data_IF_845911456976
#
_entry.id   IF_845911456976
#
_cell.length_a   1.000
_cell.length_b   1.000
_cell.length_c   1.000
_cell.angle_alpha   90.00
_cell.angle_beta   90.00
_cell.angle_gamma   90.00
#
_symmetry.space_group_name_H-M   'P 1'
#
loop_
_entity.id
_entity.type
_entity.pdbx_description
1 polymer ?
#
# COMPACT_ATOMS: atom_id res chain seq x y z
N UNK A 1 2.38 -60.83 21.98
CA UNK A 1 1.33 -61.46 21.55
C UNK A 1 -0.11 -61.69 21.94
N UNK A 2 -1.10 -61.21 22.76
CA UNK A 2 -2.45 -60.78 23.14
C UNK A 2 -3.15 -59.78 23.03
N UNK A 3 -4.66 -60.05 22.93
CA UNK A 3 -5.23 -60.91 22.64
C UNK A 3 -6.59 -60.43 21.88
N UNK A 4 -7.70 -61.56 21.41
CA UNK A 4 -9.16 -61.00 20.54
C UNK A 4 -10.13 -60.65 21.50
N UNK A 5 -10.85 -59.87 20.54
CA UNK A 5 -12.08 -59.27 20.82
C UNK A 5 -12.71 -59.59 21.92
N UNK A 6 -13.30 -59.21 22.62
CA UNK A 6 -14.95 -59.09 22.92
C UNK A 6 -16.30 -58.19 23.01
N UNK A 7 -17.04 -58.26 22.63
CA UNK A 7 -18.63 -58.02 22.16
C UNK A 7 -19.51 -57.63 22.74
N UNK A 8 -20.18 -56.91 22.72
CA UNK A 8 -22.10 -56.70 22.77
C UNK A 8 -22.40 -55.26 23.58
N UNK A 9 -23.69 -54.84 23.48
CA UNK A 9 -24.40 -54.59 22.24
C UNK A 9 -25.60 -53.59 22.37
N UNK A 10 -25.84 -52.38 21.46
CA UNK A 10 -27.30 -51.61 21.60
C UNK A 10 -27.46 -50.32 22.68
N UNK A 11 -28.13 -49.58 21.90
CA UNK A 11 -29.54 -50.04 21.36
C UNK A 11 -29.73 -48.10 21.05
N UNK A 12 -29.92 -47.40 19.69
CA UNK A 12 -30.93 -46.94 19.25
C UNK A 12 -31.39 -45.60 19.34
N UNK A 13 -31.34 -44.77 18.12
CA UNK A 13 -32.42 -44.06 17.14
C UNK A 13 -31.43 -43.36 15.45
N UNK A 14 -31.10 -43.24 14.89
CA UNK A 14 -31.76 -43.34 14.04
C UNK A 14 -32.90 -42.49 13.26
N UNK A 15 -31.71 -41.75 11.89
CA UNK A 15 -32.78 -41.07 11.04
C UNK A 15 -33.31 -40.02 10.86
N UNK A 16 -33.23 -38.42 10.35
CA UNK A 16 -33.33 -38.91 9.01
C UNK A 16 -32.86 -37.22 7.91
N UNK A 17 -32.76 -37.83 7.08
CA UNK A 17 -32.23 -36.79 5.90
C UNK A 17 -33.43 -35.56 5.46
N UNK A 18 -33.09 -35.02 4.73
CA UNK A 18 -34.00 -34.43 3.96
C UNK A 18 -33.44 -32.55 3.51
N UNK A 19 -32.47 -32.28 2.50
CA UNK A 19 -32.47 -31.99 1.35
C UNK A 19 -33.76 -30.74 1.05
N UNK A 20 -33.30 -29.85 0.30
CA UNK A 20 -32.74 -29.12 -0.53
C UNK A 20 -33.36 -27.47 -0.17
N UNK A 21 -32.90 -26.47 -0.80
CA UNK A 21 -33.52 -25.15 -2.14
C UNK A 21 -32.90 -24.17 -1.48
N UNK A 22 -31.42 -23.55 -1.78
CA UNK A 22 -31.25 -22.84 -2.89
C UNK A 22 -31.55 -21.51 -2.72
N UNK A 23 -31.03 -20.20 -3.08
CA UNK A 23 -31.07 -18.75 -3.50
C UNK A 23 -31.35 -17.98 -2.46
N UNK A 24 -30.53 -17.46 -2.16
CA UNK A 24 -29.87 -16.33 -2.87
C UNK A 24 -28.58 -16.14 -2.44
N UNK A 25 -27.76 -16.10 -3.97
CA UNK A 25 -26.37 -15.74 -3.97
C UNK A 25 -26.37 -13.80 -3.61
N UNK A 26 -25.90 -13.62 -2.60
CA UNK A 26 -25.50 -12.28 -2.39
C UNK A 26 -24.69 -12.10 -2.82
N UNK A 27 -24.24 -11.85 -3.74
CA UNK A 27 -23.43 -11.42 -4.91
C UNK A 27 -22.73 -10.52 -4.00
N UNK A 28 -21.70 -10.97 -3.66
CA UNK A 28 -20.14 -10.35 -3.19
C UNK A 28 -19.81 -9.66 -4.18
N UNK A 29 -19.82 -7.92 -4.38
CA UNK A 29 -19.47 -7.50 -5.61
C UNK A 29 -17.74 -7.26 -4.99
N UNK A 30 -16.76 -8.40 -5.61
CA UNK A 30 -15.77 -8.39 -5.68
C UNK A 30 -14.92 -8.25 -6.25
N UNK A 31 -15.87 -8.10 -7.50
CA UNK A 31 -15.24 -8.64 -8.89
C UNK A 31 -14.59 -7.44 -9.82
N UNK A 32 -14.30 -6.61 -8.98
CA UNK A 32 -13.31 -5.44 -9.11
C UNK A 32 -12.03 -5.03 -8.71
N UNK A 33 -11.54 -6.17 -7.76
CA UNK A 33 -10.39 -6.26 -7.15
C UNK A 33 -8.99 -7.30 -7.96
N UNK A 34 -9.89 -8.17 -9.05
CA UNK A 34 -8.84 -8.77 -9.96
C UNK A 34 -8.52 -8.36 -11.38
N UNK A 35 -8.82 -6.93 -11.54
CA UNK A 35 -8.02 -6.92 -12.79
C UNK A 35 -7.28 -5.07 -12.31
N UNK A 36 -7.09 -4.87 -11.36
CA UNK A 36 -6.19 -3.32 -10.85
C UNK A 36 -4.69 -3.94 -10.71
N UNK A 37 -4.75 -4.76 -9.97
CA UNK A 37 -3.09 -5.14 -9.98
C UNK A 37 -2.25 -5.14 -10.94
N UNK A 38 -2.75 -5.96 -12.46
CA UNK A 38 -1.87 -5.97 -13.45
C UNK A 38 -1.76 -4.33 -14.56
N UNK A 39 -2.35 -3.45 -13.52
CA UNK A 39 -2.15 -1.81 -14.56
C UNK A 39 -1.68 -0.96 -12.98
N UNK A 40 -0.90 -1.88 -11.58
CA UNK A 40 -0.79 -0.61 -10.72
C UNK A 40 0.66 -0.48 -11.62
N UNK A 41 1.44 0.72 -11.20
CA UNK A 41 2.03 1.50 -11.08
C UNK A 41 3.36 0.45 -10.19
N UNK A 42 4.70 0.31 -10.83
CA UNK A 42 5.69 -0.63 -10.20
C UNK A 42 6.43 -0.33 -8.56
N UNK A 43 5.73 -0.76 -7.64
CA UNK A 43 5.94 -0.45 -6.31
C UNK A 43 8.00 -1.11 -5.52
N UNK A 44 8.23 -1.68 -6.48
CA UNK A 44 9.60 -2.36 -6.39
C UNK A 44 10.65 -1.28 -6.80
N UNK A 45 9.65 -0.93 -8.49
CA UNK A 45 11.00 0.34 -8.85
C UNK A 45 10.97 1.63 -8.14
N UNK A 46 9.50 1.92 -7.89
CA UNK A 46 9.68 3.34 -6.54
C UNK A 46 10.13 3.28 -5.59
N UNK A 47 10.43 2.13 -5.16
CA UNK A 47 11.20 1.80 -3.95
C UNK A 47 12.65 1.71 -3.98
N UNK A 48 13.28 1.55 -5.51
CA UNK A 48 14.79 1.81 -5.66
C UNK A 48 14.84 2.60 -5.54
N UNK A 49 14.13 3.70 -6.28
CA UNK A 49 14.26 5.05 -6.62
C UNK A 49 14.13 5.72 -4.94
N UNK A 50 13.00 5.41 -4.28
CA UNK A 50 13.71 6.03 -2.72
C UNK A 50 14.49 5.68 -2.04
N UNK A 51 15.27 4.73 -2.34
CA UNK A 51 16.67 4.04 -2.21
C UNK A 51 17.87 4.71 -2.37
N UNK A 52 17.64 5.02 -3.62
CA UNK A 52 19.04 6.06 -3.93
C UNK A 52 19.04 7.44 -3.16
N UNK A 53 20.15 7.98 -4.13
CA UNK A 53 20.82 9.10 -3.35
C UNK A 53 19.72 10.58 -3.85
N UNK A 54 19.03 11.22 -2.81
CA UNK A 54 18.22 12.53 -3.08
C UNK A 54 18.63 13.06 -3.56
N UNK A 55 19.38 13.68 -4.07
CA UNK A 55 20.25 14.34 -4.98
C UNK A 55 20.17 13.94 -6.68
N UNK A 56 19.88 12.55 -6.79
CA UNK A 56 20.27 11.86 -7.48
C UNK A 56 19.10 12.30 -8.38
N UNK A 57 17.77 12.21 -7.70
CA UNK A 57 16.16 12.13 -8.32
C UNK A 57 15.91 13.37 -8.60
N UNK A 58 15.27 13.45 -9.98
CA UNK A 58 15.45 14.98 -10.46
C UNK A 58 13.80 15.19 -10.70
N UNK A 59 13.39 16.39 -10.59
CA UNK A 59 12.27 16.48 -10.14
C UNK A 59 11.29 16.31 -11.01
N UNK A 60 11.44 16.50 -12.10
CA UNK A 60 10.31 16.17 -13.02
C UNK A 60 9.93 14.24 -13.35
N UNK A 61 11.05 14.43 -13.18
CA UNK A 61 11.20 12.61 -13.15
C UNK A 61 10.03 12.04 -12.11
N UNK A 62 10.49 12.66 -10.44
CA UNK A 62 9.06 12.37 -9.80
C UNK A 62 7.93 12.85 -9.72
N UNK A 63 7.48 13.91 -10.66
CA UNK A 63 6.42 14.69 -10.95
C UNK A 63 5.83 13.28 -11.76
N UNK A 64 6.36 13.25 -12.96
CA UNK A 64 6.01 12.30 -13.36
C UNK A 64 5.45 10.18 -12.84
N UNK A 65 6.32 9.87 -11.96
CA UNK A 65 5.74 8.73 -11.10
C UNK A 65 4.80 9.25 -10.40
N UNK A 66 4.79 10.33 -9.85
CA UNK A 66 3.26 10.82 -8.95
C UNK A 66 2.44 10.87 -9.99
N UNK A 67 2.51 11.60 -11.29
CA UNK A 67 0.98 11.38 -12.00
C UNK A 67 0.40 10.12 -12.57
N UNK A 68 1.40 9.41 -12.38
CA UNK A 68 1.28 7.14 -12.52
C UNK A 68 0.51 6.90 -11.32
N UNK A 69 0.86 7.04 -10.28
CA UNK A 69 0.32 6.90 -9.02
C UNK A 69 -1.20 7.40 -8.81
N UNK A 70 -0.99 9.03 -9.02
CA UNK A 70 -2.38 9.32 -9.32
C UNK A 70 -3.43 8.96 -9.60
N UNK A 71 -2.97 8.78 -11.23
CA UNK A 71 -3.95 8.18 -12.06
C UNK A 71 -4.75 7.28 -11.61
N UNK A 72 -3.42 6.01 -11.25
CA UNK A 72 -4.00 4.56 -10.29
C UNK A 72 -4.83 4.80 -9.31
N UNK A 73 -4.73 5.49 -8.45
CA UNK A 73 -5.30 5.34 -7.19
C UNK A 73 -6.71 6.37 -7.83
N UNK A 74 -6.54 6.91 -8.49
CA UNK A 74 -8.69 7.54 -8.69
C UNK A 74 -9.81 6.56 -8.99
N UNK A 75 -9.30 5.43 -9.32
CA UNK A 75 -10.48 4.39 -9.44
C UNK A 75 -11.00 3.75 -7.97
N UNK A 76 -10.18 4.03 -6.84
CA UNK A 76 -10.29 3.81 -5.71
C UNK A 76 -11.62 4.71 -4.86
N UNK A 77 -12.36 4.10 -4.36
CA UNK A 77 -13.43 4.50 -3.54
C UNK A 77 -13.04 4.98 -1.69
N UNK A 78 -11.85 4.05 -1.09
CA UNK A 78 -11.58 3.92 -0.05
C UNK A 78 -11.15 5.39 0.37
N UNK A 79 -11.77 6.08 1.72
CA UNK A 79 -11.43 7.06 2.10
C UNK A 79 -10.05 7.08 2.34
N UNK A 80 -8.80 6.18 2.57
CA UNK A 80 -7.90 6.82 3.10
C UNK A 80 -6.71 6.67 1.91
N UNK A 81 -7.47 6.21 0.98
CA UNK A 81 -6.84 6.07 -0.56
C UNK A 81 -6.44 7.10 -1.53
N UNK A 82 -8.00 7.85 -1.14
CA UNK A 82 -8.17 9.15 -1.68
C UNK A 82 -7.82 10.24 -0.78
N UNK A 83 -7.15 10.35 0.22
CA UNK A 83 -6.38 11.10 1.26
C UNK A 83 -4.97 10.78 1.13
N UNK A 84 -4.09 9.68 0.32
CA UNK A 84 -2.89 9.47 -0.25
C UNK A 84 -2.78 9.94 -1.68
N UNK A 85 -3.78 10.01 -2.46
CA UNK A 85 -4.03 10.75 -3.53
C UNK A 85 -3.85 12.26 -3.80
N UNK A 86 -4.91 12.72 -2.47
CA UNK A 86 -4.86 14.06 -2.38
C UNK A 86 -2.83 14.57 -1.75
N UNK A 87 -2.52 13.62 -1.05
CA UNK A 87 -1.09 14.14 -0.56
C UNK A 87 -0.42 14.34 -1.54
N UNK A 88 -0.38 12.96 -2.54
CA UNK A 88 0.48 13.09 -3.89
C UNK A 88 0.58 14.36 -4.46
N UNK A 89 -0.52 14.75 -4.90
CA UNK A 89 -0.78 16.12 -5.83
C UNK A 89 -0.24 17.23 -5.23
N UNK A 90 -0.28 17.42 -3.62
CA UNK A 90 0.04 17.82 -2.85
C UNK A 90 2.04 17.94 -2.73
N UNK A 91 2.58 16.66 -2.67
CA UNK A 91 3.53 16.80 -2.94
C UNK A 91 4.01 16.82 -4.44
N UNK A 92 3.28 17.14 -5.58
CA UNK A 92 3.56 17.31 -7.08
C UNK A 92 3.85 18.84 -7.11
N UNK A 93 2.79 19.21 -6.10
CA UNK A 93 2.73 21.39 -6.78
C UNK A 93 3.54 21.94 -5.92
N UNK A 94 4.11 20.89 -4.67
CA UNK A 94 5.25 21.24 -3.68
C UNK A 94 6.75 21.03 -4.61
N UNK A 95 7.10 20.30 -5.92
CA UNK A 95 7.90 19.97 -6.41
C UNK A 95 8.02 21.22 -7.62
N UNK A 96 6.33 21.07 -8.27
CA UNK A 96 6.64 22.72 -9.39
C UNK A 96 6.68 23.60 -8.64
N UNK A 97 7.04 24.00 -7.55
CA UNK A 97 7.09 25.34 -6.86
C UNK A 97 8.54 25.80 -6.72
N UNK A 98 8.80 27.03 -7.45
CA UNK A 98 10.01 27.54 -7.70
C UNK A 98 10.70 27.96 -6.27
N UNK A 99 9.95 28.04 -5.32
CA UNK A 99 10.45 28.97 -4.08
C UNK A 99 9.76 27.70 -2.80
N UNK A 100 9.65 26.09 -3.25
CA UNK A 100 9.24 25.44 -2.11
C UNK A 100 10.29 25.24 -0.92
N UNK A 101 10.31 25.53 0.08
CA UNK A 101 11.01 25.03 0.80
C UNK A 101 11.76 23.63 0.99
N UNK A 102 12.35 22.86 1.37
CA UNK A 102 12.86 21.52 1.69
C UNK A 102 11.96 21.36 2.65
N UNK A 103 11.70 21.90 4.17
CA UNK A 103 10.98 21.41 5.13
C UNK A 103 9.36 20.61 4.40
N UNK A 104 9.22 22.30 3.52
CA UNK A 104 7.48 21.88 3.01
C UNK A 104 7.72 19.89 2.12
N UNK A 105 8.57 19.63 1.75
CA UNK A 105 8.71 18.51 0.85
C UNK A 105 9.12 17.24 1.96
N UNK A 106 9.94 17.57 2.88
CA UNK A 106 10.20 16.54 3.95
C UNK A 106 8.71 16.17 4.68
N UNK A 107 8.22 17.17 5.15
CA UNK A 107 7.00 16.98 5.74
C UNK A 107 5.89 16.02 4.68
N UNK A 108 5.71 16.55 3.53
CA UNK A 108 4.65 15.67 2.89
C UNK A 108 5.14 14.55 2.21
N UNK A 109 6.82 14.28 1.99
CA UNK A 109 6.99 12.74 2.10
C UNK A 109 6.93 11.99 3.46
N UNK A 110 7.53 12.44 4.42
CA UNK A 110 6.82 11.96 5.79
C UNK A 110 5.33 11.52 6.20
N UNK A 111 4.58 12.60 5.64
CA UNK A 111 3.17 11.97 5.53
C UNK A 111 2.59 10.95 4.46
N UNK A 112 2.97 11.24 3.83
CA UNK A 112 2.78 10.10 2.79
C UNK A 112 2.90 8.77 3.42
N UNK A 113 4.68 8.70 3.85
CA UNK A 113 4.98 7.41 4.46
C UNK A 113 4.15 6.84 5.14
N UNK A 114 3.93 7.54 5.89
CA UNK A 114 2.56 7.07 7.40
C UNK A 114 0.95 6.79 6.93
N UNK A 115 0.72 7.60 5.51
CA UNK A 115 -0.59 7.62 4.68
C UNK A 115 -0.52 5.72 4.35
N UNK A 116 1.08 5.43 3.65
CA UNK A 116 0.94 4.33 2.59
C UNK A 116 1.38 3.01 3.70
N UNK A 117 1.83 3.55 5.39
CA UNK A 117 2.13 2.21 5.75
C UNK A 117 0.71 2.07 6.97
N UNK A 118 -0.55 2.60 6.94
CA UNK A 118 -1.98 2.64 7.50
C UNK A 118 -2.27 1.80 6.53
N UNK A 119 -2.43 2.14 5.26
CA UNK A 119 -2.83 1.52 4.25
C UNK A 119 -2.36 -0.12 4.05
N UNK A 120 -1.25 -0.48 4.60
CA UNK A 120 -0.34 -1.60 3.99
C UNK A 120 -1.02 -2.55 5.76
N UNK A 121 -1.43 -1.66 6.55
CA UNK A 121 -2.00 -2.22 8.01
C UNK A 121 -3.43 -3.26 7.25
N UNK A 122 -4.09 -2.60 6.64
CA UNK A 122 -5.25 -2.99 6.29
C UNK A 122 -5.26 -3.85 5.03
N UNK A 123 -4.46 -3.66 4.19
CA UNK A 123 -4.15 -4.46 2.96
C UNK A 123 -3.93 -6.30 3.17
N UNK A 124 -4.34 -6.73 2.18
CA UNK A 124 -4.42 -7.90 1.82
C UNK A 124 -2.78 -8.75 2.24
N UNK A 125 -2.58 -9.77 2.49
CA UNK A 125 -1.46 -10.51 2.82
C UNK A 125 -0.01 -10.74 1.26
N UNK A 126 -0.93 -10.66 0.05
CA UNK A 126 -0.15 -10.18 -0.93
C UNK A 126 0.60 -8.60 -0.95
N UNK A 127 -0.01 -7.74 -0.40
CA UNK A 127 0.12 -6.56 -1.07
C UNK A 127 1.08 -5.65 0.15
N UNK A 128 0.48 -6.57 1.24
CA UNK A 128 0.52 -5.80 2.75
C UNK A 128 1.97 -5.42 2.61
N UNK A 129 3.19 -6.42 2.34
CA UNK A 129 4.52 -6.30 2.54
C UNK A 129 5.41 -5.02 1.71
N UNK A 130 5.06 -5.41 0.45
CA UNK A 130 5.49 -4.06 -0.22
C UNK A 130 5.13 -2.84 -0.19
N UNK A 131 3.52 -2.76 0.16
CA UNK A 131 3.01 -1.08 0.60
C UNK A 131 4.02 -0.73 2.02
N UNK A 132 4.33 -1.25 2.98
CA UNK A 132 4.81 -1.41 3.92
C UNK A 132 6.24 -1.05 4.04
N UNK A 133 7.13 -1.56 2.62
CA UNK A 133 8.28 -1.35 2.15
C UNK A 133 8.44 0.35 1.91
N UNK A 134 7.67 0.55 0.84
CA UNK A 134 7.73 1.51 0.29
C UNK A 134 7.25 2.71 1.16
N UNK A 135 6.34 2.50 2.51
CA UNK A 135 5.75 3.63 3.06
C UNK A 135 7.58 3.83 3.95
N UNK A 136 7.46 3.01 4.53
CA UNK A 136 9.12 3.15 4.96
C UNK A 136 10.40 3.57 4.32
N UNK A 137 10.35 3.72 2.88
CA UNK A 137 11.32 4.32 1.79
C UNK A 137 11.08 5.82 1.80
N UNK A 138 9.86 5.74 1.77
CA UNK A 138 9.32 7.63 1.83
C UNK A 138 10.02 8.10 3.37
N UNK A 139 9.61 7.89 4.28
CA UNK A 139 9.93 8.39 5.67
C UNK A 139 11.40 8.58 5.50
N UNK A 140 12.22 7.46 5.11
CA UNK A 140 13.84 7.22 4.74
C UNK A 140 13.94 8.15 3.90
N UNK A 141 13.82 8.96 3.08
CA UNK A 141 13.61 9.50 1.93
C UNK A 141 13.62 10.92 2.43
N UNK A 142 12.26 11.04 3.06
CA UNK A 142 11.90 12.84 3.19
C UNK A 142 12.80 12.73 4.82
N UNK A 143 13.92 11.86 5.29
CA UNK A 143 15.20 12.02 5.43
C UNK A 143 16.55 12.31 5.24
N UNK A 144 16.47 11.96 4.05
CA UNK A 144 17.72 12.03 2.90
C UNK A 144 17.85 13.29 2.34
N UNK A 145 16.30 13.97 2.07
CA UNK A 145 16.11 15.60 1.23
C UNK A 145 16.26 16.24 2.97
N UNK A 146 16.03 16.50 4.24
CA UNK A 146 16.49 17.24 5.43
C UNK A 146 17.86 17.22 5.49
N UNK A 147 18.62 16.11 5.47
CA UNK A 147 19.87 16.12 5.76
C UNK A 147 20.86 16.66 4.07
N UNK A 148 20.05 16.55 3.18
CA UNK A 148 21.41 17.29 2.05
C UNK A 148 20.58 18.49 1.79
N UNK A 149 19.43 19.24 1.94
CA UNK A 149 18.86 20.64 2.63
C UNK A 149 20.22 21.12 3.95
N UNK A 150 20.54 20.21 4.85
CA UNK A 150 20.94 20.98 5.60
C UNK A 150 22.71 20.86 5.80
N UNK A 151 23.05 20.15 4.67
CA UNK A 151 24.12 20.36 4.16
C UNK A 151 24.67 21.47 3.69
N UNK A 152 23.62 21.61 2.02
CA UNK A 152 23.71 22.93 1.30
C UNK A 152 23.68 24.18 1.73
N UNK A 153 23.02 24.46 2.75
CA UNK A 153 22.84 25.83 3.89
C UNK A 153 24.52 25.98 4.42
N UNK A 154 25.07 25.07 4.72
CA UNK A 154 26.11 24.61 5.48
C UNK A 154 27.38 25.37 5.01
N UNK A 155 27.43 24.84 2.76
CA UNK A 155 28.24 24.76 2.30
C UNK A 155 28.14 26.53 1.52
N UNK A 156 27.08 27.25 1.97
CA UNK A 156 27.01 28.46 1.26
C UNK A 156 27.28 29.16 2.53
N UNK A 157 27.00 29.12 3.66
CA UNK A 157 27.46 30.24 4.64
C UNK A 157 28.74 30.20 5.15
#
# INVERSE_FOLDING_TARGET
MATKDEKTTQKEDHSSEAEKEQKTAKKSDSAAAENDVDNAPDIESLTEVLHSDATEVEPEEAIDSIDEWVDFLKGHKEDNIKELSASLKELKKLLKGKKTEASQIVEALAKLGEQTNAIGDEAARGVKGPVHTLGKALITFSHKIERAAAKAEKEEA
#
